data_IF_346431931024
#
_entry.id   IF_346431931024
#
_cell.length_a   1.000
_cell.length_b   1.000
_cell.length_c   1.000
_cell.angle_alpha   90.00
_cell.angle_beta   90.00
_cell.angle_gamma   90.00
#
_symmetry.space_group_name_H-M   'P 1'
#
loop_
_entity.id
_entity.type
_entity.pdbx_description
1 polymer ?
2 non-polymer ?
3 non-polymer ?
4 water ?
#
# COMPACT_ATOMS: atom_id res chain seq x y z
N UNK A 1 4.94 6.54 -22.53
CA UNK A 1 5.26 5.09 -22.62
C UNK A 1 4.35 4.30 -21.70
N UNK A 2 4.62 3.00 -21.50
CA UNK A 2 3.85 2.21 -20.53
C UNK A 2 4.24 2.67 -19.12
N UNK A 3 3.28 2.78 -18.21
CA UNK A 3 3.57 3.07 -16.77
C UNK A 3 4.69 2.13 -16.30
N UNK A 4 5.59 2.64 -15.44
CA UNK A 4 6.67 1.85 -14.86
C UNK A 4 6.23 1.26 -13.51
N UNK A 5 6.53 -0.01 -13.31
CA UNK A 5 6.18 -0.75 -12.07
C UNK A 5 7.35 -1.55 -11.53
N UNK A 6 7.37 -1.79 -10.23
CA UNK A 6 8.37 -2.62 -9.54
C UNK A 6 7.63 -3.57 -8.62
N UNK A 7 8.09 -4.81 -8.50
CA UNK A 7 7.62 -5.76 -7.50
C UNK A 7 8.29 -5.48 -6.16
N UNK A 8 7.53 -5.57 -5.07
CA UNK A 8 8.09 -5.30 -3.75
C UNK A 8 7.23 -5.91 -2.62
N UNK A 9 7.80 -6.04 -1.44
CA UNK A 9 7.04 -6.26 -0.21
C UNK A 9 7.21 -5.04 0.71
N UNK A 10 6.29 -4.90 1.67
CA UNK A 10 6.35 -3.85 2.67
C UNK A 10 6.32 -4.53 4.03
N UNK A 11 7.08 -4.01 4.98
CA UNK A 11 6.94 -4.41 6.40
C UNK A 11 6.84 -3.14 7.23
N UNK A 12 6.05 -3.21 8.31
CA UNK A 12 5.88 -2.06 9.22
C UNK A 12 7.13 -1.97 10.14
N UNK A 13 7.22 -0.86 10.85
CA UNK A 13 8.45 -0.54 11.58
C UNK A 13 8.63 -1.51 12.75
N UNK A 14 7.61 -2.27 13.10
CA UNK A 14 7.79 -3.41 14.04
C UNK A 14 8.14 -4.69 13.32
N UNK A 15 8.40 -4.65 12.02
CA UNK A 15 8.81 -5.73 11.14
C UNK A 15 7.68 -6.74 11.03
N UNK A 16 6.43 -6.29 11.08
CA UNK A 16 5.27 -7.13 10.69
C UNK A 16 5.09 -7.13 9.17
N UNK A 17 4.87 -8.30 8.64
CA UNK A 17 4.58 -8.60 7.24
C UNK A 17 3.09 -8.43 6.97
N UNK A 18 2.76 -8.13 5.71
CA UNK A 18 1.35 -8.04 5.29
C UNK A 18 0.93 -9.28 4.50
N UNK A 19 -0.25 -9.78 4.86
CA UNK A 19 -0.85 -11.00 4.26
C UNK A 19 -2.31 -10.70 3.93
N UNK A 20 -2.89 -11.49 3.02
CA UNK A 20 -4.34 -11.44 2.67
C UNK A 20 -5.19 -11.88 3.86
N UNK A 21 -6.32 -11.20 4.09
CA UNK A 21 -7.28 -11.49 5.20
C UNK A 21 -8.66 -11.61 4.57
N UNK A 22 -8.93 -12.75 3.95
CA UNK A 22 -10.12 -12.87 3.09
C UNK A 22 -9.87 -12.06 1.83
N UNK A 23 -10.87 -11.93 0.93
CA UNK A 23 -10.57 -11.44 -0.42
C UNK A 23 -10.26 -9.94 -0.61
N UNK A 24 -10.70 -9.09 0.29
CA UNK A 24 -10.60 -7.62 0.13
C UNK A 24 -10.02 -6.94 1.40
N UNK A 25 -9.24 -7.69 2.12
CA UNK A 25 -8.54 -7.05 3.26
C UNK A 25 -7.15 -7.62 3.39
N UNK A 26 -6.26 -6.79 3.94
CA UNK A 26 -4.91 -7.22 4.34
C UNK A 26 -4.84 -7.13 5.87
N UNK A 27 -3.99 -7.95 6.45
CA UNK A 27 -3.62 -7.91 7.88
C UNK A 27 -2.10 -7.97 8.01
N UNK A 28 -1.62 -7.60 9.20
CA UNK A 28 -0.19 -7.54 9.50
C UNK A 28 0.13 -8.49 10.67
N UNK A 29 1.12 -9.28 10.43
CA UNK A 29 1.59 -10.19 11.49
C UNK A 29 3.07 -10.43 11.34
N UNK A 30 3.62 -10.87 12.49
CA UNK A 30 5.03 -11.28 12.60
C UNK A 30 5.20 -12.60 11.86
N UNK A 31 6.07 -12.65 10.88
CA UNK A 31 6.30 -13.80 9.98
C UNK A 31 7.79 -13.96 9.86
N UNK A 32 8.26 -15.22 9.84
CA UNK A 32 9.68 -15.52 9.58
C UNK A 32 9.69 -16.95 9.06
N UNK A 33 10.66 -17.25 8.22
CA UNK A 33 10.94 -18.62 7.75
C UNK A 33 10.01 -19.03 6.62
N UNK A 34 9.52 -20.28 6.64
CA UNK A 34 8.66 -20.81 5.54
C UNK A 34 7.40 -19.96 5.43
N UNK A 35 6.88 -19.43 6.54
CA UNK A 35 5.58 -18.72 6.50
C UNK A 35 5.72 -17.41 5.70
N UNK A 36 6.93 -17.02 5.28
CA UNK A 36 7.11 -15.67 4.64
C UNK A 36 6.59 -15.73 3.19
N UNK A 37 6.36 -16.91 2.62
CA UNK A 37 5.66 -17.07 1.32
C UNK A 37 4.21 -16.53 1.39
N UNK A 38 3.59 -16.41 2.57
CA UNK A 38 2.20 -15.92 2.68
C UNK A 38 2.18 -14.40 2.43
N UNK A 39 3.33 -13.73 2.51
CA UNK A 39 3.32 -12.25 2.40
C UNK A 39 2.86 -11.80 1.01
N UNK A 40 2.17 -10.66 1.00
CA UNK A 40 1.66 -10.07 -0.26
C UNK A 40 2.85 -9.43 -0.98
N UNK A 41 2.98 -9.71 -2.25
CA UNK A 41 3.87 -9.02 -3.18
C UNK A 41 3.06 -8.00 -3.95
N UNK A 42 3.50 -6.75 -3.83
CA UNK A 42 2.90 -5.62 -4.53
C UNK A 42 3.58 -5.41 -5.87
N UNK A 43 2.82 -4.93 -6.81
CA UNK A 43 3.33 -4.18 -7.97
C UNK A 43 3.12 -2.72 -7.68
N UNK A 44 4.20 -2.00 -7.41
CA UNK A 44 4.14 -0.55 -7.14
C UNK A 44 4.30 0.14 -8.48
N UNK A 45 3.29 0.87 -8.92
CA UNK A 45 3.33 1.65 -10.19
C UNK A 45 3.65 3.12 -9.86
N UNK A 46 4.40 3.78 -10.74
CA UNK A 46 4.80 5.19 -10.55
C UNK A 46 3.90 6.03 -11.44
N UNK A 47 2.98 6.72 -10.82
CA UNK A 47 1.80 7.27 -11.52
C UNK A 47 1.92 8.78 -11.65
N UNK A 48 1.03 9.34 -12.44
CA UNK A 48 0.91 10.82 -12.54
C UNK A 48 0.42 11.41 -11.20
N UNK A 49 0.99 12.54 -10.81
CA UNK A 49 0.47 13.34 -9.68
C UNK A 49 1.55 14.31 -9.18
N UNK A 50 1.23 15.13 -8.19
CA UNK A 50 2.15 16.13 -7.58
C UNK A 50 3.36 15.41 -6.97
N UNK A 51 4.59 15.86 -7.26
CA UNK A 51 5.86 15.13 -6.96
C UNK A 51 6.88 16.11 -6.35
N UNK A 52 7.60 15.70 -5.29
CA UNK A 52 8.81 16.40 -4.76
C UNK A 52 9.93 15.37 -4.54
N UNK A 53 11.09 15.81 -4.06
CA UNK A 53 12.26 14.90 -3.85
C UNK A 53 11.81 13.69 -3.05
N UNK A 54 11.09 13.91 -1.94
CA UNK A 54 10.70 12.81 -1.01
C UNK A 54 9.18 12.54 -1.00
N UNK A 55 8.45 12.96 -2.04
CA UNK A 55 6.99 12.72 -2.23
C UNK A 55 6.74 12.19 -3.65
N UNK A 56 6.53 10.87 -3.78
CA UNK A 56 6.50 10.17 -5.09
C UNK A 56 5.14 9.47 -5.22
N UNK A 57 4.30 9.84 -6.17
CA UNK A 57 2.95 9.26 -6.24
C UNK A 57 2.99 7.86 -6.81
N UNK A 58 2.38 6.88 -6.10
CA UNK A 58 2.39 5.47 -6.55
C UNK A 58 0.96 4.92 -6.44
N UNK A 59 0.77 3.79 -7.11
CA UNK A 59 -0.37 2.92 -6.88
C UNK A 59 0.24 1.64 -6.34
N UNK A 60 -0.54 0.97 -5.52
CA UNK A 60 -0.18 -0.34 -4.94
C UNK A 60 -1.16 -1.41 -5.39
N UNK A 61 -0.81 -2.15 -6.43
CA UNK A 61 -1.54 -3.32 -6.92
C UNK A 61 -0.97 -4.58 -6.32
N UNK A 62 -1.74 -5.66 -6.22
CA UNK A 62 -1.22 -6.97 -5.85
C UNK A 62 -0.62 -7.62 -7.09
N UNK A 63 0.56 -8.19 -6.96
CA UNK A 63 1.27 -8.74 -8.15
C UNK A 63 0.38 -9.74 -8.91
N UNK A 64 0.22 -9.45 -10.19
CA UNK A 64 -0.52 -10.23 -11.23
C UNK A 64 -1.96 -10.46 -10.78
N UNK A 65 -2.53 -9.51 -10.04
CA UNK A 65 -3.98 -9.52 -9.69
C UNK A 65 -4.54 -8.17 -10.08
N UNK A 66 -5.80 -8.14 -10.46
CA UNK A 66 -6.49 -6.89 -10.80
C UNK A 66 -7.09 -6.37 -9.51
N UNK A 67 -6.23 -6.12 -8.52
CA UNK A 67 -6.66 -5.61 -7.20
C UNK A 67 -5.68 -4.52 -6.79
N UNK A 68 -6.23 -3.43 -6.33
CA UNK A 68 -5.43 -2.25 -5.92
C UNK A 68 -5.91 -1.80 -4.56
N UNK A 69 -4.97 -1.37 -3.72
CA UNK A 69 -5.37 -0.56 -2.54
C UNK A 69 -6.02 0.75 -2.98
N UNK A 70 -7.05 1.15 -2.24
CA UNK A 70 -8.01 2.21 -2.63
C UNK A 70 -8.51 2.94 -1.39
N UNK A 71 -8.50 4.28 -1.41
CA UNK A 71 -8.94 5.13 -0.27
C UNK A 71 -10.36 5.61 -0.61
N UNK A 72 -11.36 5.12 0.12
CA UNK A 72 -12.80 5.37 -0.16
C UNK A 72 -13.52 5.76 1.13
N UNK A 73 -14.52 6.64 1.00
CA UNK A 73 -15.25 7.17 2.16
C UNK A 73 -16.11 6.04 2.72
N UNK A 74 -16.11 5.91 4.04
CA UNK A 74 -17.07 5.03 4.74
C UNK A 74 -17.30 5.59 6.14
N UNK A 75 -18.55 5.64 6.59
CA UNK A 75 -18.89 6.10 7.97
C UNK A 75 -18.27 7.49 8.14
N UNK A 76 -18.17 8.23 7.04
CA UNK A 76 -17.80 9.67 7.03
C UNK A 76 -16.31 9.88 7.30
N UNK A 77 -15.43 8.89 7.09
CA UNK A 77 -13.97 9.11 7.26
C UNK A 77 -13.23 8.39 6.14
N UNK A 78 -12.00 8.83 5.79
CA UNK A 78 -11.19 8.07 4.83
C UNK A 78 -10.90 6.65 5.34
N UNK A 79 -11.06 5.61 4.50
CA UNK A 79 -10.75 4.18 4.82
C UNK A 79 -10.02 3.48 3.66
N UNK A 80 -9.33 2.38 3.98
CA UNK A 80 -8.49 1.58 3.03
C UNK A 80 -9.27 0.35 2.57
N UNK A 81 -9.43 0.18 1.26
CA UNK A 81 -10.07 -1.04 0.72
C UNK A 81 -9.18 -1.64 -0.36
N UNK A 82 -9.39 -2.91 -0.65
CA UNK A 82 -8.87 -3.55 -1.87
C UNK A 82 -9.99 -3.45 -2.89
N UNK A 83 -9.71 -2.98 -4.07
CA UNK A 83 -10.71 -2.73 -5.12
C UNK A 83 -10.29 -3.49 -6.38
N UNK A 84 -11.25 -4.22 -6.98
CA UNK A 84 -11.12 -4.91 -8.30
C UNK A 84 -11.14 -3.87 -9.43
N UNK A 85 -10.39 -4.12 -10.50
CA UNK A 85 -10.41 -3.25 -11.69
C UNK A 85 -10.45 -4.15 -12.96
N UNK A 86 -10.72 -3.50 -14.10
CA UNK A 86 -10.70 -4.18 -15.42
C UNK A 86 -9.26 -4.53 -15.77
N UNK A 87 -8.85 -5.81 -15.82
CA UNK A 87 -7.44 -6.13 -16.03
C UNK A 87 -6.90 -5.68 -17.38
N UNK A 88 -7.79 -5.33 -18.31
CA UNK A 88 -7.37 -4.83 -19.64
C UNK A 88 -6.79 -3.42 -19.52
N UNK A 89 -7.17 -2.67 -18.48
CA UNK A 89 -6.97 -1.20 -18.46
C UNK A 89 -5.91 -0.79 -17.42
N UNK A 90 -5.45 -1.73 -16.60
CA UNK A 90 -4.55 -1.44 -15.43
C UNK A 90 -3.29 -2.28 -15.55
N UNK A 91 -2.13 -1.81 -15.03
CA UNK A 91 -2.03 -0.49 -14.44
C UNK A 91 -2.00 0.54 -15.57
N UNK A 92 -2.15 1.78 -15.19
CA UNK A 92 -2.04 2.89 -16.16
C UNK A 92 -1.36 4.06 -15.50
N UNK A 93 -0.79 4.95 -16.31
CA UNK A 93 -0.05 6.10 -15.74
C UNK A 93 -1.00 7.05 -15.00
N UNK A 94 -2.17 7.33 -15.55
CA UNK A 94 -3.15 8.24 -14.92
C UNK A 94 -4.14 7.44 -14.06
N UNK A 95 -3.68 6.94 -12.91
CA UNK A 95 -4.57 6.18 -12.02
C UNK A 95 -5.54 7.15 -11.39
N UNK A 96 -6.77 6.75 -11.12
CA UNK A 96 -7.76 7.56 -10.40
C UNK A 96 -7.27 7.86 -8.99
N UNK A 97 -7.67 9.00 -8.45
CA UNK A 97 -7.04 9.57 -7.23
C UNK A 97 -7.19 8.62 -6.04
N UNK A 98 -8.27 7.86 -5.93
CA UNK A 98 -8.54 6.96 -4.79
C UNK A 98 -7.40 5.90 -4.73
N UNK A 99 -6.69 5.62 -5.83
CA UNK A 99 -5.65 4.57 -5.92
C UNK A 99 -4.27 5.16 -5.62
N UNK A 100 -4.15 6.49 -5.45
CA UNK A 100 -2.82 7.12 -5.40
C UNK A 100 -2.41 7.33 -3.93
N UNK A 101 -1.17 6.96 -3.68
CA UNK A 101 -0.49 7.22 -2.40
C UNK A 101 0.75 8.05 -2.70
N UNK A 102 1.00 9.01 -1.84
CA UNK A 102 2.31 9.67 -1.82
C UNK A 102 3.28 8.86 -0.94
N UNK A 103 4.28 8.27 -1.60
CA UNK A 103 5.33 7.51 -0.91
C UNK A 103 6.35 8.55 -0.43
N UNK A 104 6.47 8.69 0.86
CA UNK A 104 7.31 9.76 1.49
C UNK A 104 8.46 9.12 2.24
N UNK A 105 9.70 9.57 2.02
CA UNK A 105 10.85 8.98 2.74
C UNK A 105 11.06 9.83 3.98
N UNK A 106 10.97 9.25 5.18
CA UNK A 106 11.24 10.01 6.45
C UNK A 106 12.10 9.09 7.34
N UNK A 107 13.32 9.56 7.63
CA UNK A 107 14.28 8.95 8.59
C UNK A 107 14.43 7.47 8.23
N UNK A 108 14.85 7.23 7.00
CA UNK A 108 15.26 5.91 6.49
C UNK A 108 14.05 4.97 6.46
N UNK A 109 12.83 5.48 6.62
CA UNK A 109 11.62 4.66 6.41
C UNK A 109 10.72 5.30 5.37
N UNK A 110 9.60 4.64 5.09
CA UNK A 110 8.61 5.14 4.13
C UNK A 110 7.25 5.29 4.81
N UNK A 111 6.52 6.32 4.42
CA UNK A 111 5.12 6.49 4.84
C UNK A 111 4.30 6.60 3.55
N UNK A 112 3.07 6.14 3.55
CA UNK A 112 2.21 6.14 2.35
C UNK A 112 0.97 6.94 2.71
N UNK A 113 0.99 8.19 2.26
CA UNK A 113 -0.14 9.09 2.49
C UNK A 113 -1.17 8.94 1.37
N UNK A 114 -2.45 8.92 1.72
CA UNK A 114 -3.51 9.00 0.68
C UNK A 114 -3.42 10.30 -0.12
N UNK A 115 -3.34 10.27 -1.46
CA UNK A 115 -3.36 11.48 -2.30
C UNK A 115 -4.74 12.10 -2.12
N UNK A 116 -5.77 11.29 -2.02
CA UNK A 116 -7.20 11.74 -1.95
C UNK A 116 -7.41 12.45 -0.62
N UNK A 117 -6.87 11.89 0.47
CA UNK A 117 -7.21 12.32 1.84
C UNK A 117 -5.89 12.73 2.49
N UNK A 118 -5.48 14.02 2.38
CA UNK A 118 -4.26 14.48 3.00
C UNK A 118 -4.25 14.09 4.47
N UNK A 119 -3.07 13.67 4.91
CA UNK A 119 -2.69 13.36 6.29
C UNK A 119 -3.31 12.07 6.83
N UNK A 120 -3.86 11.23 5.93
CA UNK A 120 -4.35 9.87 6.23
C UNK A 120 -3.35 8.90 5.57
N UNK A 121 -2.89 7.92 6.36
CA UNK A 121 -1.73 7.06 6.00
C UNK A 121 -2.14 5.61 6.10
N UNK A 122 -1.50 4.80 5.26
CA UNK A 122 -1.51 3.33 5.47
C UNK A 122 -0.93 3.05 6.87
N UNK A 123 -1.69 2.30 7.64
CA UNK A 123 -1.37 2.06 9.08
C UNK A 123 -1.51 0.59 9.43
N UNK A 124 -0.78 0.21 10.49
CA UNK A 124 -1.04 -1.06 11.16
C UNK A 124 -1.24 -0.83 12.66
N UNK A 125 -1.80 -1.84 13.30
CA UNK A 125 -1.92 -1.92 14.78
C UNK A 125 -0.65 -2.52 15.37
N UNK A 126 -0.37 -2.23 16.64
CA UNK A 126 0.70 -2.96 17.35
C UNK A 126 0.32 -4.44 17.55
N UNK A 127 -0.94 -4.78 17.76
CA UNK A 127 -1.38 -6.17 17.91
C UNK A 127 -1.20 -6.94 16.61
N UNK A 128 -1.02 -8.24 16.75
CA UNK A 128 -0.88 -9.23 15.67
C UNK A 128 -2.25 -9.46 15.04
N UNK A 129 -2.25 -9.69 13.73
CA UNK A 129 -3.39 -10.25 12.97
C UNK A 129 -4.58 -9.28 12.93
N UNK A 130 -4.35 -7.95 12.83
CA UNK A 130 -5.38 -6.93 12.74
C UNK A 130 -5.28 -6.32 11.35
N UNK A 131 -6.37 -5.75 10.86
CA UNK A 131 -6.40 -5.18 9.54
C UNK A 131 -5.39 -4.05 9.36
N UNK A 132 -4.93 -3.94 8.11
CA UNK A 132 -4.26 -2.73 7.60
C UNK A 132 -5.36 -1.71 7.33
N UNK A 133 -5.15 -0.46 7.71
CA UNK A 133 -6.22 0.55 7.67
C UNK A 133 -5.64 1.90 7.31
N UNK A 134 -6.53 2.86 7.13
CA UNK A 134 -6.13 4.25 6.88
C UNK A 134 -6.29 5.02 8.19
N UNK A 135 -5.24 5.68 8.63
CA UNK A 135 -5.15 6.30 9.95
C UNK A 135 -4.66 7.72 9.86
N UNK A 136 -5.39 8.62 10.54
CA UNK A 136 -5.18 10.08 10.54
C UNK A 136 -4.36 10.53 11.74
N UNK A 140 1.35 8.43 17.48
CA UNK A 140 0.42 7.65 18.33
C UNK A 140 0.87 6.20 18.45
N UNK A 141 -0.01 5.32 18.93
CA UNK A 141 0.29 3.88 19.14
C UNK A 141 0.35 3.14 17.79
N UNK A 142 -0.50 3.53 16.83
CA UNK A 142 -0.56 2.89 15.50
C UNK A 142 0.71 3.20 14.70
N UNK A 143 1.04 2.33 13.75
CA UNK A 143 2.30 2.35 13.01
C UNK A 143 2.03 2.87 11.60
N UNK A 144 2.79 3.88 11.18
CA UNK A 144 2.62 4.50 9.84
C UNK A 144 3.94 4.44 9.05
N UNK A 145 5.01 3.82 9.55
CA UNK A 145 6.33 3.77 8.90
C UNK A 145 6.55 2.35 8.43
N UNK A 146 7.19 2.21 7.29
CA UNK A 146 7.42 0.92 6.64
C UNK A 146 8.82 0.90 6.06
N UNK A 147 9.32 -0.30 5.80
CA UNK A 147 10.45 -0.58 4.92
C UNK A 147 9.93 -1.30 3.69
N UNK A 148 10.60 -1.09 2.57
CA UNK A 148 10.29 -1.79 1.30
C UNK A 148 11.44 -2.76 1.01
N UNK A 149 11.08 -3.94 0.50
CA UNK A 149 12.06 -4.93 -0.05
C UNK A 149 11.76 -5.07 -1.54
N UNK A 150 12.73 -4.88 -2.45
CA UNK A 150 12.55 -4.94 -3.91
C UNK A 150 12.71 -6.42 -4.28
N UNK A 151 11.74 -6.99 -5.00
CA UNK A 151 11.61 -8.45 -5.28
C UNK A 151 11.91 -8.65 -6.78
N UNK A 152 12.45 -9.80 -7.19
CA UNK A 152 12.57 -10.20 -8.62
C UNK A 152 11.18 -10.30 -9.26
X LIG B 1 -1.02 4.27 -19.56
X LIG B 1 -2.15 3.62 -20.19
X LIG B 1 -0.22 4.95 -20.56
X LIG B 1 -1.50 5.23 -18.60
X LIG B 1 -0.20 3.29 -18.90
X LIG C 1 -13.88 5.54 -12.12
X LIG C 1 -13.02 4.37 -12.02
X LIG C 1 -13.80 6.05 -13.47
X LIG C 1 -15.22 5.14 -11.81
X LIG C 1 -13.47 6.58 -11.22
X LIG D 1 13.65 4.39 -0.95
X LIG D 1 13.57 3.43 0.06
X LIG D 1 13.43 2.10 -0.28
X LIG D 1 13.32 1.11 0.67
X LIG D 1 13.37 1.45 2.03
X LIG D 1 13.55 2.80 2.43
X LIG D 1 13.57 6.53 -4.46
X LIG D 1 13.57 5.80 -3.27
X LIG D 1 14.72 6.11 -2.44
X LIG D 1 14.81 5.12 -1.27
X LIG D 1 15.89 5.03 -0.63
X LIG D 1 13.65 3.81 1.43
X LIG D 1 13.21 0.47 3.03
#
# INVERSE_FOLDING_TARGET
>A
APVRSLNCTLRDSQQKSLVMSGPYELKALHLQGQDMEQQVVFSMSFVQGEESNDKIPVALGLKEKNLYLSCVLKDDKPTLQLESVDPKNYPKKKMEKRFVFNKIEINNKLEFESAQFPNWYISTSQAENMPVFLGGTKGGQDITDFTMQFVSS
>B hetero
1 SO4 S O1 O2 O3 O4
>C hetero
1 SO4 S O1 O2 O3 O4
>D hetero
1 GT4 N1 C4 C5 C6 C7 C8 C1 O1 C2 C3 O2 C9 O3
#
